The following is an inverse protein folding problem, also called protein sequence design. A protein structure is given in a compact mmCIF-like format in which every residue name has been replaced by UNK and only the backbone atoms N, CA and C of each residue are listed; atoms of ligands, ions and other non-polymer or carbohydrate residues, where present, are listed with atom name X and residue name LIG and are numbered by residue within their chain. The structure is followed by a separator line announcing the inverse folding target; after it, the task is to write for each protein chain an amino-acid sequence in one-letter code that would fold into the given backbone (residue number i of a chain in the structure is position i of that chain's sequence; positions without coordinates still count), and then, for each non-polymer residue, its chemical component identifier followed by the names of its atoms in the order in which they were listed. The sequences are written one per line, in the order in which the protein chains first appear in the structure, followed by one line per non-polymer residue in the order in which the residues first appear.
data_IF_689907472956
#
_entry.id   IF_689907472956
#
_cell.length_a   1.000
_cell.length_b   1.000
_cell.length_c   1.000
_cell.angle_alpha   90.00
_cell.angle_beta   90.00
_cell.angle_gamma   90.00
#
_symmetry.space_group_name_H-M   'P 1'
#
loop_
_entity.id
_entity.type
_entity.pdbx_description
1 polymer ?
#
# COMPACT_ATOMS: atom_id res chain seq x y z
N UNK A 1 -1.80 15.60 -15.66
CA UNK A 1 -1.89 14.72 -14.42
C UNK A 1 -0.27 15.18 -13.55
N UNK A 2 0.64 14.73 -14.20
CA UNK A 2 2.13 15.53 -13.31
C UNK A 2 2.11 16.60 -12.94
N UNK A 3 1.82 17.61 -13.77
CA UNK A 3 1.56 18.89 -12.70
C UNK A 3 0.55 19.16 -11.68
N UNK A 4 -0.21 17.91 -11.18
CA UNK A 4 -0.78 17.93 -9.95
C UNK A 4 0.21 17.15 -8.97
N UNK A 5 1.41 16.42 -9.25
CA UNK A 5 2.50 16.25 -8.09
C UNK A 5 3.61 16.83 -8.49
N UNK A 6 4.07 18.13 -7.41
CA UNK A 6 5.26 18.83 -7.41
C UNK A 6 5.96 17.89 -6.81
N UNK A 7 7.40 18.76 -7.58
CA UNK A 7 9.02 18.03 -7.68
C UNK A 7 9.18 17.16 -6.17
N UNK A 8 9.01 17.75 -5.03
CA UNK A 8 9.22 17.62 -3.93
C UNK A 8 8.39 16.63 -3.78
N UNK A 9 7.69 15.89 -3.74
CA UNK A 9 6.16 15.00 -3.38
C UNK A 9 6.85 13.93 -4.55
N UNK A 10 7.21 14.09 -5.71
CA UNK A 10 7.55 12.73 -6.66
C UNK A 10 9.04 12.67 -6.04
N UNK A 11 9.87 13.28 -5.70
CA UNK A 11 10.81 12.92 -4.66
C UNK A 11 10.52 11.90 -3.45
N UNK A 12 9.40 12.26 -2.65
CA UNK A 12 9.34 11.49 -1.96
C UNK A 12 8.54 10.18 -1.65
N UNK A 13 7.69 10.44 -3.01
CA UNK A 13 7.49 9.13 -3.46
C UNK A 13 8.07 8.47 -3.78
N UNK A 14 9.36 8.25 -4.53
CA UNK A 14 10.28 7.77 -5.02
C UNK A 14 11.42 7.38 -3.62
N UNK A 15 11.60 7.72 -2.62
CA UNK A 15 12.18 7.72 -1.90
C UNK A 15 11.02 6.76 -0.78
N UNK A 16 10.31 6.77 -0.94
CA UNK A 16 9.25 5.37 0.10
C UNK A 16 8.92 4.65 -0.76
N UNK A 17 8.79 4.14 -2.44
CA UNK A 17 8.94 3.49 -3.09
C UNK A 17 10.28 2.68 -2.85
N UNK A 18 11.60 3.33 -3.09
CA UNK A 18 12.90 2.25 -2.56
C UNK A 18 12.80 2.06 -1.51
N UNK A 19 12.44 2.58 -0.45
CA UNK A 19 12.49 1.92 0.68
C UNK A 19 11.94 0.94 1.39
N UNK A 20 10.57 0.96 0.87
CA UNK A 20 9.81 0.09 1.01
C UNK A 20 10.08 -1.29 0.44
N UNK A 21 10.38 -1.05 -0.83
CA UNK A 21 10.88 -2.11 -1.71
C UNK A 21 12.24 -2.69 -1.21
N UNK A 22 12.82 -2.19 -0.37
CA UNK A 22 14.33 -2.77 0.03
C UNK A 22 13.53 -3.67 1.52
N UNK A 23 13.09 -2.82 2.26
CA UNK A 23 12.36 -3.51 3.40
C UNK A 23 11.56 -5.00 2.95
N UNK A 24 11.07 -4.82 1.99
CA UNK A 24 10.16 -6.49 1.63
C UNK A 24 11.14 -7.30 1.15
N UNK A 25 12.33 -6.95 0.39
CA UNK A 25 13.23 -7.75 -0.28
C UNK A 25 14.26 -8.48 1.25
N UNK A 26 14.47 -7.36 2.34
CA UNK A 26 15.02 -8.20 3.33
C UNK A 26 14.31 -9.10 3.69
N UNK A 27 13.05 -8.63 3.90
CA UNK A 27 12.06 -9.87 4.28
C UNK A 27 12.21 -10.94 3.64
N UNK A 28 12.13 -11.01 2.31
CA UNK A 28 12.44 -12.44 1.60
C UNK A 28 14.12 -13.47 1.60
N UNK A 29 14.94 -12.42 1.69
CA UNK A 29 15.82 -12.97 1.49
C UNK A 29 16.71 -13.56 2.83
N UNK A 30 15.83 -13.38 4.19
CA UNK A 30 16.19 -13.66 5.62
C UNK A 30 16.63 -15.65 5.56
N UNK A 31 16.16 -16.10 4.78
CA UNK A 31 16.67 -17.47 4.63
C UNK A 31 18.10 -17.74 3.71
N UNK A 32 18.54 -16.88 3.65
CA UNK A 32 19.52 -17.02 2.90
C UNK A 32 19.50 -16.81 1.49
N UNK A 33 20.02 -16.13 0.39
CA UNK A 33 19.74 -16.10 -0.99
C UNK A 33 21.14 -15.65 -1.30
N UNK A 34 21.21 -15.96 -2.91
CA UNK A 34 22.25 -15.74 -4.08
C UNK A 34 22.13 -14.31 -4.10
N UNK A 35 23.46 -13.55 -5.13
CA UNK A 35 22.96 -11.95 -5.57
C UNK A 35 21.90 -12.11 -6.61
N UNK A 36 21.66 -13.40 -7.26
CA UNK A 36 20.59 -13.48 -8.25
C UNK A 36 19.46 -13.08 -7.82
N UNK A 37 18.89 -13.53 -6.35
CA UNK A 37 17.85 -13.88 -6.00
C UNK A 37 17.61 -12.62 -5.46
N UNK A 38 18.49 -12.11 -4.44
CA UNK A 38 18.61 -10.54 -4.19
C UNK A 38 17.91 -9.60 -4.94
N UNK A 39 18.49 -9.84 -6.37
CA UNK A 39 17.87 -8.59 -7.76
C UNK A 39 16.92 -8.86 -7.93
N UNK A 40 16.08 -10.30 -7.98
CA UNK A 40 15.04 -10.92 -8.10
C UNK A 40 13.90 -10.30 -7.31
N UNK A 41 14.36 -10.86 -5.63
CA UNK A 41 13.19 -10.07 -5.03
C UNK A 41 13.03 -8.67 -5.01
N UNK A 42 14.18 -7.84 -5.08
CA UNK A 42 14.04 -6.93 -5.38
C UNK A 42 13.43 -5.84 -6.63
N UNK A 43 13.51 -6.88 -7.61
CA UNK A 43 12.72 -6.10 -9.06
C UNK A 43 11.03 -6.35 -8.49
N UNK A 44 10.61 -7.75 -8.10
CA UNK A 44 9.53 -8.07 -7.44
C UNK A 44 8.79 -7.18 -6.49
N UNK A 45 9.62 -6.85 -5.59
CA UNK A 45 9.26 -5.97 -4.67
C UNK A 45 8.82 -4.83 -5.05
N UNK A 46 9.65 -4.35 -6.25
CA UNK A 46 9.24 -2.46 -6.62
C UNK A 46 8.16 -2.88 -7.56
N UNK A 47 7.62 -4.04 -8.54
CA UNK A 47 6.50 -3.50 -9.32
C UNK A 47 5.42 -4.36 -8.44
N UNK A 48 5.69 -4.67 -7.12
CA UNK A 48 4.40 -5.25 -6.48
C UNK A 48 4.31 -4.31 -5.44
N UNK A 49 4.75 -4.31 -3.96
CA UNK A 49 4.81 -3.93 -2.76
C UNK A 49 5.17 -2.08 -3.01
N UNK A 50 5.99 -1.95 -4.10
CA UNK A 50 6.12 -0.93 -4.34
C UNK A 50 4.60 0.52 -5.00
N UNK A 51 4.39 -0.76 -5.98
CA UNK A 51 3.37 0.15 -6.82
C UNK A 51 2.05 -0.04 -6.13
N UNK A 52 1.76 -1.26 -5.30
CA UNK A 52 0.94 -1.26 -4.46
C UNK A 52 0.52 0.23 -3.48
N UNK A 53 1.70 0.58 -2.56
CA UNK A 53 1.77 1.25 -1.90
C UNK A 53 1.53 2.68 -2.31
N UNK A 54 2.26 2.91 -3.94
CA UNK A 54 2.10 4.27 -4.61
C UNK A 54 0.66 4.87 -4.86
N UNK A 55 0.16 3.68 -5.80
CA UNK A 55 -1.28 3.96 -6.11
C UNK A 55 -2.07 4.20 -5.12
N UNK A 56 -2.09 3.46 -3.92
CA UNK A 56 -2.77 3.65 -2.51
C UNK A 56 -2.64 5.18 -2.05
N UNK A 57 -1.79 5.41 -2.13
CA UNK A 57 -1.42 7.13 -1.26
C UNK A 57 -2.06 7.86 -2.47
N UNK A 58 -1.84 7.88 -3.75
CA UNK A 58 -2.34 8.76 -5.04
C UNK A 58 -4.08 8.82 -4.83
N UNK A 59 -3.99 7.64 -4.57
CA UNK A 59 -5.68 7.05 -4.52
C UNK A 59 -6.81 8.32 -3.18
N UNK A 60 -5.68 8.16 -2.14
CA UNK A 60 -6.11 9.11 -1.13
C UNK A 60 -5.90 10.94 -1.84
N UNK A 61 -4.93 11.14 -2.25
CA UNK A 61 -4.44 12.53 -2.93
C UNK A 61 -5.69 13.01 -4.00
N UNK A 62 -5.91 11.80 -5.06
CA UNK A 62 -6.90 12.57 -6.09
C UNK A 62 -7.93 12.04 -5.56
N UNK A 63 -8.38 11.72 -4.64
CA UNK A 63 -9.96 11.90 -3.81
C UNK A 63 -10.01 12.86 -3.36
N UNK A 64 -9.44 13.65 -2.74
CA UNK A 64 -8.63 14.66 -1.44
C UNK A 64 -8.89 16.01 -3.02
N UNK A 65 -8.51 15.91 -4.08
CA UNK A 65 -8.52 17.20 -4.87
C UNK A 65 -9.86 17.07 -5.72
N UNK A 66 -10.87 15.62 -5.68
CA UNK A 66 -11.89 16.11 -6.07
C UNK A 66 -12.84 16.66 -5.70
N UNK A 67 -12.54 16.58 -3.46
CA UNK A 67 -13.44 17.66 -3.05
C UNK A 67 -13.09 18.95 -2.97
N UNK A 68 -11.81 19.44 -3.55
CA UNK A 68 -11.52 20.68 -3.86
C UNK A 68 -10.36 21.06 -2.57
N UNK A 69 -9.63 19.88 -1.74
CA UNK A 69 -8.65 20.01 -1.21
C UNK A 69 -7.35 20.09 -1.71
N UNK A 70 -6.18 20.61 -1.37
CA UNK A 70 -4.89 20.50 -1.57
C UNK A 70 -4.64 19.48 -1.05
N UNK A 71 -3.73 18.16 -1.65
CA UNK A 71 -3.50 17.15 -0.75
C UNK A 71 -1.95 16.88 -0.92
N UNK A 72 -1.09 16.97 -1.01
CA UNK A 72 0.21 16.25 -1.03
C UNK A 72 0.99 15.07 -0.51
N UNK A 73 1.23 14.17 -1.01
CA UNK A 73 2.08 12.64 -0.08
C UNK A 73 3.77 13.67 0.74
N UNK A 74 3.67 13.25 1.79
CA UNK A 74 4.81 13.86 2.67
C UNK A 74 5.33 12.45 3.34
N UNK A 75 6.81 11.86 2.68
CA UNK A 75 7.23 10.76 3.32
C UNK A 75 7.85 11.06 5.16
N UNK A 76 8.02 9.75 5.66
CA UNK A 76 8.62 10.04 6.73
C UNK A 76 9.97 9.02 7.61
N UNK A 77 11.20 10.16 7.58
CA UNK A 77 12.18 9.58 7.43
C UNK A 77 12.52 8.72 8.50
N UNK A 78 11.70 8.65 9.82
CA UNK A 78 11.97 8.21 11.01
C UNK A 78 11.05 6.66 10.79
N UNK A 79 9.79 6.87 10.28
CA UNK A 79 9.38 5.64 9.80
C UNK A 79 9.76 4.73 8.50
N UNK A 80 10.33 5.36 7.85
CA UNK A 80 11.48 4.92 6.79
C UNK A 80 12.48 3.85 7.18
N UNK A 81 12.84 4.42 8.06
CA UNK A 81 13.74 3.68 8.74
C UNK A 81 13.65 2.85 9.63
N UNK A 82 12.69 3.21 10.13
CA UNK A 82 12.23 1.91 11.00
C UNK A 82 11.26 0.82 10.34
N UNK A 83 10.92 0.73 9.36
CA UNK A 83 10.50 -0.43 8.33
C UNK A 83 11.55 -0.58 7.95
N UNK A 84 12.49 0.13 7.18
CA UNK A 84 13.94 -0.82 6.89
C UNK A 84 14.66 -2.15 8.00
N UNK A 85 14.39 -1.26 9.05
CA UNK A 85 15.65 -2.02 10.24
C UNK A 85 14.47 -2.93 10.95
N UNK A 86 13.03 -2.73 11.38
CA UNK A 86 11.81 -4.03 11.45
C UNK A 86 12.25 -5.20 10.52
N UNK A 87 12.26 -4.60 9.05
CA UNK A 87 12.23 -6.16 8.00
C UNK A 87 13.72 -6.55 7.90
N UNK A 88 14.74 -5.82 8.56
CA UNK A 88 15.78 -6.64 8.29
C UNK A 88 16.14 -7.59 9.55
N UNK A 89 15.55 -6.99 10.93
CA UNK A 89 16.12 -7.44 11.99
C UNK A 89 14.73 -8.67 12.15
N UNK A 90 13.90 -8.59 12.22
CA UNK A 90 12.68 -8.60 12.74
C UNK A 90 11.59 -10.03 11.44
N UNK A 91 11.81 -9.22 10.21
CA UNK A 91 11.13 -9.84 9.32
C UNK A 91 9.50 -9.56 9.13
N UNK A 92 9.77 -8.03 9.43
CA UNK A 92 8.28 -7.61 9.54
C UNK A 92 8.15 -6.37 9.25
N UNK A 93 7.62 -5.68 7.85
CA UNK A 93 7.31 -4.31 7.97
C UNK A 93 6.21 -3.88 8.85
N UNK A 94 6.39 -2.90 10.02
CA UNK A 94 5.55 -2.06 10.64
C UNK A 94 5.28 -0.81 10.60
N UNK A 95 5.84 -0.23 9.71
CA UNK A 95 5.77 1.21 9.68
C UNK A 95 5.13 1.61 8.21
N UNK A 96 3.92 2.80 8.38
CA UNK A 96 3.79 3.48 7.51
C UNK A 96 4.78 4.58 6.67
N UNK A 97 5.56 4.38 5.82
CA UNK A 97 6.72 4.95 4.95
C UNK A 97 6.47 6.67 4.56
N UNK A 98 5.52 7.30 5.18
CA UNK A 98 4.72 8.60 4.72
C UNK A 98 2.97 8.50 4.96
N UNK A 99 2.74 9.27 4.60
CA UNK A 99 1.03 9.76 4.32
C UNK A 99 0.68 10.86 3.43
N UNK A 100 -0.31 10.81 2.80
CA UNK A 100 -1.03 11.59 2.13
C UNK A 100 -1.59 12.82 3.48
N UNK A 101 -1.34 13.95 3.21
CA UNK A 101 -1.35 15.17 4.22
C UNK A 101 -2.69 15.71 3.41
N UNK A 102 -3.92 16.47 3.50
CA UNK A 102 -5.10 16.88 2.95
C UNK A 102 -5.10 18.28 3.97
N UNK A 103 -5.34 19.50 3.25
CA UNK A 103 -4.68 20.76 3.67
C UNK A 103 -6.02 21.19 3.29
N UNK A 104 -7.04 21.41 4.65
CA UNK A 104 -8.40 21.91 4.71
C UNK A 104 -8.52 21.55 5.86
N UNK A 105 -10.09 21.67 6.22
CA UNK A 105 -11.48 21.19 7.18
C UNK A 105 -12.32 20.25 6.33
N UNK A 106 -11.78 19.20 6.35
CA UNK A 106 -12.28 17.98 5.66
C UNK A 106 -13.98 17.61 6.67
N UNK A 107 -14.99 17.39 5.75
CA UNK A 107 -16.13 16.90 7.15
C UNK A 107 -16.02 15.35 7.23
N UNK A 108 -16.43 15.04 8.05
CA UNK A 108 -16.30 13.48 8.52
C UNK A 108 -16.68 12.37 7.15
N UNK A 109 -17.58 13.03 6.61
CA UNK A 109 -18.03 12.50 5.72
C UNK A 109 -16.82 11.98 4.64
N UNK A 110 -16.38 13.14 3.86
CA UNK A 110 -15.25 13.62 3.09
C UNK A 110 -13.85 12.78 3.49
N UNK A 111 -13.66 13.02 4.82
CA UNK A 111 -12.73 11.86 5.10
C UNK A 111 -12.74 10.85 5.28
N UNK A 112 -13.73 9.98 5.46
CA UNK A 112 -14.20 8.84 5.44
C UNK A 112 -13.99 8.12 3.86
N UNK A 113 -14.66 9.07 2.94
CA UNK A 113 -14.33 8.90 1.19
C UNK A 113 -13.48 8.80 0.78
N UNK A 114 -12.24 10.40 1.16
CA UNK A 114 -10.92 9.85 1.15
C UNK A 114 -10.17 8.68 1.65
N UNK A 115 -10.09 8.83 2.83
CA UNK A 115 -9.54 7.42 3.33
C UNK A 115 -10.04 6.10 2.70
N UNK A 116 -11.18 5.90 2.17
CA UNK A 116 -11.23 4.40 2.03
C UNK A 116 -10.72 4.33 0.28
N UNK A 117 -10.34 5.26 -0.17
CA UNK A 117 -10.01 5.33 -1.44
C UNK A 117 -8.42 4.68 -1.75
N UNK A 118 -7.67 4.59 -0.44
CA UNK A 118 -6.54 3.84 -0.61
C UNK A 118 -6.79 2.03 -0.31
N UNK A 119 -7.47 1.63 0.47
CA UNK A 119 -8.01 0.43 0.34
C UNK A 119 -9.05 -0.14 -0.96
N UNK A 120 -9.80 0.68 -1.42
CA UNK A 120 -10.68 0.26 -2.40
C UNK A 120 -9.77 0.08 -3.97
N UNK A 121 -8.63 0.90 -3.78
CA UNK A 121 -7.48 0.50 -4.99
C UNK A 121 -7.20 -0.36 -5.00
N UNK A 122 -6.31 -0.84 -3.74
CA UNK A 122 -5.66 -1.96 -3.45
C UNK A 122 -6.54 -3.25 -3.51
N UNK A 123 -7.81 -3.49 -3.08
CA UNK A 123 -8.60 -4.02 -3.85
C UNK A 123 -8.60 -4.39 -5.42
N UNK A 124 -8.87 -3.38 -5.79
CA UNK A 124 -8.44 -3.22 -7.28
C UNK A 124 -8.14 -3.96 -7.84
N UNK A 125 -6.81 -3.33 -7.56
CA UNK A 125 -5.49 -4.13 -7.91
C UNK A 125 -5.26 -5.12 -7.86
N UNK A 126 -6.08 -6.35 -6.76
CA UNK A 126 -6.07 -7.79 -6.84
C UNK A 126 -6.52 -7.95 -8.29
N UNK A 127 -7.38 -7.46 -8.60
CA UNK A 127 -8.02 -8.07 -9.39
C UNK A 127 -7.00 -8.74 -11.05
N UNK A 128 -6.27 -7.44 -11.49
CA UNK A 128 -5.27 -7.89 -12.66
C UNK A 128 -4.21 -8.89 -11.74
N UNK A 129 -3.70 -8.69 -10.73
CA UNK A 129 -2.96 -9.41 -10.11
C UNK A 129 -3.58 -11.28 -9.69
N UNK A 130 -4.48 -11.45 -9.63
CA UNK A 130 -5.46 -12.64 -9.58
C UNK A 130 -5.86 -13.40 -10.80
N UNK A 131 -5.65 -12.41 -12.08
CA UNK A 131 -5.39 -13.06 -13.31
C UNK A 131 -4.12 -13.47 -13.64
N UNK A 132 -3.13 -12.75 -13.23
CA UNK A 132 -1.90 -13.59 -13.42
C UNK A 132 -1.39 -14.55 -12.87
N UNK A 133 -2.06 -14.52 -11.05
CA UNK A 133 -1.78 -15.69 -10.78
C UNK A 133 -3.06 -16.95 -11.28
N UNK A 134 -4.02 -16.65 -11.51
CA UNK A 134 -4.52 -18.10 -11.97
C UNK A 134 -4.64 -18.11 -13.40
N UNK A 135 -3.75 -17.50 -14.65
CA UNK A 135 -3.87 -18.07 -16.20
C UNK A 135 -2.30 -17.94 -16.50
N UNK A 136 -1.55 -16.91 -15.82
CA UNK A 136 0.28 -16.62 -15.51
C UNK A 136 0.67 -18.10 -15.48
N UNK A 137 1.62 -18.32 -16.18
CA UNK A 137 2.63 -19.90 -15.90
C UNK A 137 3.57 -19.08 -15.41
N UNK A 138 4.41 -19.86 -14.55
CA UNK A 138 6.14 -20.03 -14.05
C UNK A 138 6.06 -18.32 -13.06
N UNK A 139 7.01 -17.34 -13.79
CA UNK A 139 6.97 -16.01 -13.58
C UNK A 139 5.97 -15.49 -13.28
N UNK A 140 5.10 -15.12 -13.88
CA UNK A 140 4.09 -14.66 -14.82
C UNK A 140 2.91 -15.07 -13.38
N UNK A 141 2.57 -16.10 -12.98
CA UNK A 141 1.78 -16.07 -11.60
C UNK A 141 2.36 -15.99 -10.45
N UNK A 142 3.81 -16.16 -10.57
CA UNK A 142 4.41 -15.89 -9.27
C UNK A 142 4.44 -14.33 -9.08
N UNK A 143 4.71 -13.49 -9.93
CA UNK A 143 4.09 -12.41 -10.00
C UNK A 143 2.63 -11.87 -9.68
N UNK A 144 1.88 -12.97 -10.21
CA UNK A 144 -0.04 -12.13 -9.69
C UNK A 144 0.23 -12.76 -8.17
N UNK A 145 0.39 -14.36 -7.82
CA UNK A 145 0.27 -14.22 -6.24
C UNK A 145 1.17 -13.31 -5.50
N UNK A 146 2.26 -12.41 -5.79
CA UNK A 146 2.45 -12.05 -4.83
C UNK A 146 2.00 -10.60 -5.12
N UNK A 147 1.85 -10.00 -6.08
CA UNK A 147 1.15 -8.84 -6.04
C UNK A 147 0.16 -8.99 -5.58
N UNK A 148 -0.94 -9.82 -5.91
CA UNK A 148 -2.37 -10.21 -4.89
C UNK A 148 -2.23 -9.97 -3.71
N UNK A 149 -1.53 -10.96 -2.96
CA UNK A 149 -1.50 -10.93 -1.34
C UNK A 149 -0.71 -9.59 -0.58
N UNK A 150 0.26 -8.89 -1.28
CA UNK A 150 0.55 -7.50 -0.98
C UNK A 150 -0.71 -6.40 -0.75
N UNK A 151 -1.58 -6.66 -2.06
CA UNK A 151 -2.63 -5.57 -2.04
C UNK A 151 -3.39 -6.06 -1.13
N UNK A 152 -3.91 -7.25 -0.54
CA UNK A 152 -4.79 -7.62 0.16
C UNK A 152 -4.17 -7.08 1.42
N UNK A 153 -2.98 -7.87 1.93
CA UNK A 153 -2.50 -7.62 3.25
C UNK A 153 -2.31 -5.98 3.53
N UNK A 154 -2.21 -4.94 2.03
CA UNK A 154 -1.91 -3.29 2.48
C UNK A 154 -3.49 -2.70 2.60
N UNK A 155 -4.14 -3.43 1.89
CA UNK A 155 -5.64 -3.20 2.23
C UNK A 155 -6.64 -3.99 3.50
N UNK A 156 -5.78 -4.89 4.02
CA UNK A 156 -6.53 -5.36 5.32
C UNK A 156 -5.89 -4.58 6.02
N UNK A 157 -4.50 -4.48 6.04
CA UNK A 157 -3.93 -3.49 7.35
C UNK A 157 -4.07 -2.02 7.44
N UNK A 158 -4.96 -1.60 5.98
CA UNK A 158 -5.13 -0.04 6.77
C UNK A 158 -6.89 0.07 6.75
N UNK A 159 -7.31 -1.31 6.86
CA UNK A 159 -8.90 -1.37 7.33
C UNK A 159 -8.88 -1.24 8.91
N UNK A 160 -7.77 -2.08 9.59
CA UNK A 160 -7.68 -1.66 11.24
C UNK A 160 -8.26 -0.23 11.61
N UNK A 161 -9.18 -1.02 12.64
CA UNK A 161 -9.93 0.81 12.98
C UNK A 161 -8.59 1.28 14.18
N UNK A 162 -7.49 1.33 13.98
CA UNK A 162 -6.70 1.69 15.25
C UNK A 162 -5.81 3.14 14.53
N UNK A 163 -5.56 4.00 15.53
CA UNK A 163 -4.39 5.08 15.08
C UNK A 163 -5.05 6.02 13.95
N UNK A 164 -3.28 6.33 12.97
CA UNK A 164 -3.81 6.66 12.15
C UNK A 164 -4.18 6.37 10.96
N UNK A 165 -4.43 4.77 10.62
CA UNK A 165 -5.21 3.88 9.63
C UNK A 165 -6.41 4.23 9.00
N UNK A 166 -6.68 4.09 7.53
CA UNK A 166 -7.88 4.46 7.38
C UNK A 166 -8.97 3.83 7.80
N UNK A 167 -8.82 2.54 8.13
CA UNK A 167 -10.48 2.31 8.98
C UNK A 167 -10.84 2.49 10.01
N UNK A 168 -9.97 3.01 10.77
CA UNK A 168 -10.29 4.26 11.92
C UNK A 168 -11.66 5.27 11.31
N UNK A 169 -11.04 5.94 10.01
CA UNK A 169 -11.88 6.86 9.42
C UNK A 169 -13.05 6.64 8.51
N UNK A 170 -12.97 5.58 8.31
CA UNK A 170 -13.60 4.68 7.29
C UNK A 170 -15.07 4.14 8.22
N UNK A 171 -14.83 3.84 9.45
CA UNK A 171 -15.54 3.16 10.71
C UNK A 171 -16.18 4.04 11.18
N UNK A 172 -15.86 5.62 11.69
CA UNK A 172 -16.12 6.62 11.80
C UNK A 172 -17.17 7.50 10.84
N UNK A 173 -17.27 7.29 9.64
CA UNK A 173 -17.95 7.84 8.71
C UNK A 173 -18.98 6.68 8.34
N UNK A 174 -18.69 5.70 8.08
CA UNK A 174 -20.16 4.58 7.54
C UNK A 174 -19.61 3.58 8.08
N UNK A 175 -20.12 2.98 9.27
CA UNK A 175 -19.63 1.10 9.56
C UNK A 175 -20.41 0.35 8.95
N UNK A 176 -21.29 0.46 7.55
CA UNK A 176 -21.63 -0.18 6.60
C UNK A 176 -20.15 -0.68 5.49
N UNK A 177 -19.75 0.65 5.00
CA UNK A 177 -18.89 0.59 3.86
C UNK A 177 -17.56 -0.16 4.84
N UNK A 178 -17.20 0.19 6.15
CA UNK A 178 -15.80 -0.31 6.78
C UNK A 178 -16.48 -1.43 6.86
N UNK A 179 -17.13 -1.97 7.43
CA UNK A 179 -17.50 -3.46 7.36
C UNK A 179 -17.34 -4.19 5.89
N UNK A 180 -17.74 -4.30 5.02
CA UNK A 180 -17.84 -4.12 3.78
C UNK A 180 -16.64 -4.65 2.90
N UNK A 181 -15.62 -3.47 3.81
CA UNK A 181 -14.18 -3.13 2.63
C UNK A 181 -13.31 -4.11 3.44
N UNK A 182 -13.44 -4.25 4.88
CA UNK A 182 -13.05 -4.88 5.78
C UNK A 182 -12.88 -6.47 5.69
N UNK A 183 -13.90 -7.09 5.28
CA UNK A 183 -14.37 -8.09 5.12
C UNK A 183 -13.65 -8.73 3.45
N UNK A 184 -14.02 -7.89 2.82
CA UNK A 184 -13.19 -8.26 0.99
C UNK A 184 -12.21 -7.84 1.16
N UNK A 185 -11.17 -7.23 2.05
CA UNK A 185 -9.56 -7.46 2.04
C UNK A 185 -9.33 -8.63 3.02
N UNK A 186 -10.05 -8.68 4.18
CA UNK A 186 -9.34 -9.33 5.12
C UNK A 186 -9.86 -11.56 4.07
N UNK A 187 -11.11 -11.58 3.24
CA UNK A 187 -11.32 -12.29 2.48
C UNK A 187 -10.26 -12.78 1.53
N UNK A 188 -9.95 -11.51 0.78
CA UNK A 188 -8.58 -11.47 -0.13
C UNK A 188 -7.53 -11.80 0.17
N UNK A 189 -7.09 -11.85 1.76
CA UNK A 189 -6.11 -12.08 1.91
C UNK A 189 -5.78 -13.25 2.64
N UNK A 190 -7.22 -13.73 3.13
CA UNK A 190 -7.29 -15.54 3.64
C UNK A 190 -7.30 -16.27 2.46
N UNK A 191 -7.57 -15.62 0.70
CA UNK A 191 -7.69 -16.98 -0.03
C UNK A 191 -6.45 -16.54 -0.31
N UNK A 192 -5.33 -15.62 -0.80
CA UNK A 192 -4.06 -15.48 -0.91
C UNK A 192 -2.96 -16.22 0.06
N UNK A 193 -3.51 -17.05 0.66
CA UNK A 193 -2.85 -17.99 1.96
C UNK A 193 -3.51 -19.47 1.54
N UNK A 194 -4.34 -19.65 0.95
CA UNK A 194 -4.90 -21.46 0.28
C UNK A 194 -4.16 -21.34 -0.78
#
# INVERSE_FOLDING_TARGET
MLERIPLRERRDLLIAWLAISIAFTLIYIRGGVNVTGLIFFFVMSLLTVGVAFILHELAHKFTAMRYGYWAEFKKDNQMLLVAVVMAALVGVVFAAPGATYIYGNATRAENGRISAAGPITNLLLCIPFALLMLFGGGLIGIVGLVGFRVNAMIATFNMLPISVLDGRKILAWNPAVFAVLMVASAGALFWSLL
#
